data_IF_832737756074
#
_entry.id   IF_832737756074
#
_cell.length_a   1.000
_cell.length_b   1.000
_cell.length_c   1.000
_cell.angle_alpha   90.00
_cell.angle_beta   90.00
_cell.angle_gamma   90.00
#
_symmetry.space_group_name_H-M   'P 1'
#
loop_
_entity.id
_entity.type
_entity.pdbx_description
1 polymer ?
#
# COMPACT_ATOMS: atom_id res chain seq x y z
N UNK A 1 31.95 42.90 -21.50
CA UNK A 1 30.32 42.84 -21.05
C UNK A 1 29.38 42.95 -22.25
N UNK A 2 28.63 41.98 -22.39
CA UNK A 2 28.18 41.39 -24.05
C UNK A 2 26.81 41.98 -23.27
N UNK A 3 25.55 42.84 -24.07
CA UNK A 3 24.77 43.88 -24.32
C UNK A 3 23.41 42.67 -24.52
N UNK A 4 22.37 42.67 -23.38
CA UNK A 4 20.93 42.82 -23.29
C UNK A 4 20.85 42.01 -24.29
N UNK A 5 20.12 41.17 -25.20
CA UNK A 5 19.04 41.23 -25.88
C UNK A 5 17.35 41.55 -25.81
N UNK A 6 16.95 42.51 -26.27
CA UNK A 6 15.48 43.03 -26.24
C UNK A 6 14.88 42.08 -26.54
N UNK A 7 13.91 41.64 -25.77
CA UNK A 7 12.73 41.23 -26.03
C UNK A 7 11.81 41.54 -26.86
N UNK A 8 11.05 40.58 -27.93
CA UNK A 8 9.79 41.31 -29.08
C UNK A 8 8.53 41.64 -28.36
N UNK A 9 8.09 43.22 -28.34
CA UNK A 9 6.87 43.63 -27.94
C UNK A 9 5.80 43.07 -28.79
N UNK A 10 4.90 42.07 -28.28
CA UNK A 10 3.91 42.01 -28.67
C UNK A 10 2.95 43.11 -29.25
N UNK A 11 2.20 43.13 -30.49
CA UNK A 11 1.28 44.40 -30.67
C UNK A 11 0.32 44.38 -29.78
N UNK A 12 0.00 45.46 -28.96
CA UNK A 12 -1.14 45.77 -28.44
C UNK A 12 -2.65 45.41 -29.79
N UNK A 13 -3.70 44.60 -29.12
CA UNK A 13 -5.18 45.27 -30.31
C UNK A 13 -5.36 46.84 -30.25
N UNK A 14 -5.60 46.71 -31.22
CA UNK A 14 -6.32 48.17 -31.56
C UNK A 14 -8.22 47.88 -31.45
N UNK A 15 -9.22 49.16 -30.70
CA UNK A 15 -10.02 49.13 -30.39
C UNK A 15 -10.71 49.28 -31.55
N UNK A 16 -11.85 48.06 -32.02
CA UNK A 16 -12.51 48.34 -33.26
C UNK A 16 -13.77 49.45 -33.18
N UNK A 17 -13.46 50.54 -33.51
CA UNK A 17 -14.91 51.43 -33.45
C UNK A 17 -16.05 51.16 -34.10
N UNK A 18 -16.94 50.91 -32.64
CA UNK A 18 -18.23 50.49 -32.83
C UNK A 18 -19.23 51.70 -33.59
N UNK A 19 -19.15 51.05 -35.13
CA UNK A 19 -20.46 51.59 -35.58
C UNK A 19 -21.82 51.43 -35.39
N UNK A 20 -22.58 52.57 -34.44
CA UNK A 20 -23.96 52.32 -34.56
C UNK A 20 -24.80 52.13 -35.84
N UNK A 21 -25.28 51.37 -35.48
CA UNK A 21 -26.64 50.98 -36.51
C UNK A 21 -27.66 51.74 -36.01
N UNK A 22 -28.06 52.02 -37.35
CA UNK A 22 -29.69 52.81 -37.09
C UNK A 22 -30.68 51.61 -36.73
N UNK A 23 -31.91 51.96 -35.59
CA UNK A 23 -32.01 51.35 -35.66
C UNK A 23 -33.85 51.71 -36.42
N UNK A 24 -34.10 51.47 -37.50
CA UNK A 24 -35.16 51.72 -37.87
C UNK A 24 -35.41 51.40 -39.59
N UNK A 25 -35.67 49.89 -39.85
CA UNK A 25 -36.06 49.17 -40.77
C UNK A 25 -36.38 48.26 -40.54
N UNK A 26 -37.82 48.08 -40.55
CA UNK A 26 -39.01 46.96 -40.92
C UNK A 26 -38.67 46.44 -42.05
N UNK A 27 -38.15 45.39 -42.29
CA UNK A 27 -38.11 44.61 -43.69
C UNK A 27 -39.61 43.53 -43.70
N UNK A 28 -40.47 44.10 -44.16
CA UNK A 28 -41.68 43.77 -44.47
C UNK A 28 -41.20 42.51 -45.68
N UNK A 29 -41.30 40.99 -44.93
CA UNK A 29 -41.16 39.73 -45.75
C UNK A 29 -42.46 39.13 -46.36
N UNK A 30 -43.25 40.12 -46.39
CA UNK A 30 -44.75 39.27 -46.41
C UNK A 30 -44.62 39.11 -48.45
N UNK A 31 -44.44 37.91 -48.32
CA UNK A 31 -44.02 37.68 -49.94
C UNK A 31 -45.75 37.47 -50.60
N UNK A 32 -45.59 38.63 -52.11
CA UNK A 32 -46.70 38.62 -52.83
C UNK A 32 -47.75 37.26 -52.74
N UNK A 33 -48.59 36.85 -52.89
CA UNK A 33 -49.72 35.58 -52.92
C UNK A 33 -49.52 35.25 -54.50
N UNK A 34 -48.91 36.25 -54.96
CA UNK A 34 -48.75 35.56 -56.82
C UNK A 34 -47.83 34.52 -56.86
N UNK A 35 -47.06 34.57 -55.51
CA UNK A 35 -45.67 33.65 -56.03
C UNK A 35 -45.57 32.33 -54.82
N UNK A 36 -47.00 32.16 -54.18
CA UNK A 36 -47.68 31.14 -53.75
C UNK A 36 -48.61 30.37 -54.38
N UNK A 37 -49.25 30.22 -55.46
CA UNK A 37 -49.61 30.30 -56.49
C UNK A 37 -49.10 29.14 -57.45
N UNK A 38 -47.74 29.56 -57.87
CA UNK A 38 -46.84 28.64 -58.60
C UNK A 38 -45.79 28.22 -58.22
N UNK A 39 -46.15 27.67 -57.01
CA UNK A 39 -44.93 26.79 -56.61
C UNK A 39 -44.97 25.55 -57.15
N UNK A 40 -44.10 25.15 -58.12
CA UNK A 40 -43.48 23.57 -58.48
C UNK A 40 -43.73 22.54 -57.38
N UNK A 41 -45.05 21.80 -57.30
CA UNK A 41 -45.14 20.47 -56.60
C UNK A 41 -44.23 19.79 -56.42
N UNK A 42 -43.36 19.61 -55.35
CA UNK A 42 -42.49 18.72 -55.02
C UNK A 42 -42.44 17.60 -55.92
N UNK A 43 -41.53 17.33 -56.54
CA UNK A 43 -41.43 15.69 -57.11
C UNK A 43 -41.35 14.69 -55.71
N UNK A 44 -41.24 13.64 -55.77
CA UNK A 44 -41.25 12.82 -54.05
C UNK A 44 -39.35 12.63 -54.25
N UNK A 45 -39.61 13.02 -53.10
CA UNK A 45 -37.71 12.85 -52.72
C UNK A 45 -37.07 11.74 -52.87
N UNK A 46 -36.08 11.39 -53.67
CA UNK A 46 -35.32 10.31 -54.00
C UNK A 46 -34.77 10.33 -52.37
N UNK A 47 -34.23 9.41 -51.79
CA UNK A 47 -33.90 9.45 -50.19
C UNK A 47 -32.27 9.45 -50.84
N UNK A 48 -31.85 10.96 -49.84
CA UNK A 48 -30.65 11.47 -50.47
C UNK A 48 -29.41 10.54 -49.28
N UNK A 49 -28.80 9.35 -50.36
CA UNK A 49 -28.05 8.89 -49.70
C UNK A 49 -27.01 9.40 -48.65
N UNK A 50 -26.92 8.88 -47.19
CA UNK A 50 -26.22 10.16 -45.99
C UNK A 50 -24.91 10.35 -46.53
N UNK A 51 -24.28 11.51 -46.68
CA UNK A 51 -23.26 11.91 -46.74
C UNK A 51 -22.32 11.07 -45.97
N UNK A 52 -21.15 10.59 -46.24
CA UNK A 52 -20.23 9.87 -45.90
C UNK A 52 -19.73 10.80 -44.31
N UNK A 53 -19.79 10.52 -43.02
CA UNK A 53 -19.42 11.45 -41.90
C UNK A 53 -17.84 11.08 -42.01
N UNK A 54 -17.77 12.64 -42.05
CA UNK A 54 -16.11 12.73 -41.54
C UNK A 54 -15.71 11.89 -40.16
N UNK A 55 -15.15 10.66 -39.73
CA UNK A 55 -15.06 10.94 -38.39
C UNK A 55 -13.60 11.11 -38.45
N UNK A 56 -13.06 11.67 -37.49
CA UNK A 56 -11.57 11.93 -37.69
C UNK A 56 -10.87 10.54 -36.95
N UNK A 57 -9.46 10.41 -37.90
CA UNK A 57 -9.05 9.22 -37.02
C UNK A 57 -9.16 9.10 -35.87
N UNK A 58 -9.03 7.77 -35.01
CA UNK A 58 -8.73 7.68 -33.44
C UNK A 58 -7.42 8.63 -33.44
N UNK A 59 -7.29 9.33 -32.46
CA UNK A 59 -6.67 9.68 -31.83
C UNK A 59 -5.32 8.70 -30.82
N UNK A 60 -4.82 8.01 -31.38
CA UNK A 60 -4.27 7.47 -30.41
C UNK A 60 -3.40 8.35 -29.96
N UNK A 61 -3.76 8.48 -28.58
CA UNK A 61 -3.20 9.07 -27.30
C UNK A 61 -1.77 7.83 -26.83
N UNK A 62 -0.45 8.40 -26.94
CA UNK A 62 0.37 7.52 -26.34
C UNK A 62 0.15 6.90 -25.48
N UNK A 63 0.43 5.36 -25.56
CA UNK A 63 -0.17 4.55 -24.04
C UNK A 63 0.90 5.09 -23.36
N UNK A 64 0.43 5.96 -22.03
CA UNK A 64 0.82 5.83 -20.73
C UNK A 64 1.75 5.22 -20.18
N UNK A 65 2.99 5.16 -20.48
CA UNK A 65 3.89 4.33 -20.12
C UNK A 65 3.49 4.27 -18.49
N UNK A 66 2.95 3.20 -18.05
CA UNK A 66 1.87 3.02 -17.27
C UNK A 66 3.96 2.88 -15.92
N UNK A 67 3.97 3.84 -14.93
CA UNK A 67 4.92 4.08 -14.30
C UNK A 67 5.32 2.75 -13.82
N UNK A 68 6.60 2.64 -13.94
CA UNK A 68 7.75 1.09 -13.65
C UNK A 68 7.43 0.76 -11.95
N UNK A 69 7.02 0.02 -11.47
CA UNK A 69 6.62 -0.70 -10.18
C UNK A 69 7.46 0.45 -8.68
N UNK A 70 8.90 0.48 -9.28
CA UNK A 70 9.84 1.07 -8.77
C UNK A 70 8.97 2.57 -8.33
N UNK A 71 8.37 3.31 -9.45
CA UNK A 71 8.14 4.61 -9.22
C UNK A 71 6.89 4.45 -8.87
N UNK A 72 5.98 3.43 -8.65
CA UNK A 72 4.50 3.17 -8.02
C UNK A 72 4.98 3.33 -6.61
N UNK A 73 6.09 2.32 -6.34
CA UNK A 73 6.15 2.48 -4.73
C UNK A 73 6.83 3.59 -4.08
N UNK A 74 7.40 4.54 -5.39
CA UNK A 74 8.29 5.98 -4.32
C UNK A 74 7.06 6.64 -4.59
N UNK A 75 5.98 6.54 -5.38
CA UNK A 75 5.09 7.77 -5.08
C UNK A 75 3.95 7.41 -4.07
N UNK A 76 3.77 6.07 -4.20
CA UNK A 76 2.72 5.33 -3.11
C UNK A 76 3.03 6.04 -1.32
N UNK A 77 5.01 5.84 -1.45
CA UNK A 77 5.60 6.40 -0.26
C UNK A 77 5.72 8.22 -0.86
N UNK A 78 5.60 8.74 -1.24
CA UNK A 78 5.59 10.32 -0.98
C UNK A 78 4.03 10.84 -0.86
N UNK A 79 3.10 9.81 -1.51
CA UNK A 79 1.59 10.49 -1.25
C UNK A 79 1.68 9.77 0.13
N UNK A 80 2.13 8.50 0.62
CA UNK A 80 1.46 8.53 2.52
C UNK A 80 2.29 9.72 2.84
N UNK A 81 3.36 10.30 2.64
CA UNK A 81 3.46 11.83 3.23
C UNK A 81 3.37 13.11 2.67
N UNK A 82 2.60 13.14 1.78
CA UNK A 82 2.17 14.33 1.00
C UNK A 82 0.21 14.54 1.19
N UNK A 83 -0.18 13.08 0.78
CA UNK A 83 -1.45 13.05 0.80
C UNK A 83 -2.02 12.93 2.43
N UNK A 84 -2.65 13.43 3.42
CA UNK A 84 -3.26 13.72 4.56
C UNK A 84 -2.82 14.52 5.33
N UNK A 85 -3.68 14.92 6.95
CA UNK A 85 -3.45 15.78 7.49
C UNK A 85 -1.73 15.75 7.49
N UNK A 86 -0.83 16.91 7.39
CA UNK A 86 0.50 16.66 7.79
C UNK A 86 0.40 17.06 9.30
N UNK A 87 -0.26 17.89 10.13
CA UNK A 87 -0.35 17.92 11.44
C UNK A 87 -0.24 16.34 12.07
N UNK A 88 -1.21 15.56 11.32
CA UNK A 88 -0.93 13.93 11.98
C UNK A 88 0.23 13.53 12.39
N UNK A 89 0.66 13.36 10.82
CA UNK A 89 1.69 12.69 10.49
C UNK A 89 3.32 13.27 11.96
N UNK A 90 3.12 14.91 11.77
CA UNK A 90 4.38 15.21 12.52
C UNK A 90 4.05 15.05 13.64
N UNK A 91 2.60 15.10 14.21
CA UNK A 91 2.28 14.89 15.88
C UNK A 91 2.60 13.35 16.08
N UNK A 92 2.21 12.09 15.35
CA UNK A 92 2.95 11.08 15.38
C UNK A 92 4.35 10.85 15.76
N UNK A 93 5.05 11.20 14.99
CA UNK A 93 6.53 11.51 14.80
C UNK A 93 7.13 11.91 16.19
N UNK A 94 6.67 13.17 16.20
CA UNK A 94 6.80 13.59 17.73
C UNK A 94 6.30 13.17 18.82
N UNK A 95 5.15 12.09 18.96
CA UNK A 95 5.11 10.99 19.86
C UNK A 95 5.90 10.37 20.12
N UNK A 96 6.26 9.70 18.82
CA UNK A 96 7.46 8.32 18.69
C UNK A 96 8.70 9.26 19.21
N UNK A 97 9.20 10.36 19.23
CA UNK A 97 10.45 11.35 19.59
C UNK A 97 10.43 11.59 21.18
N UNK A 98 8.96 11.95 21.63
CA UNK A 98 8.47 11.86 22.88
C UNK A 98 8.75 10.80 23.55
N UNK A 99 8.29 9.68 23.34
CA UNK A 99 8.57 7.83 24.26
C UNK A 99 10.15 7.73 24.03
N UNK A 100 10.56 7.49 22.84
CA UNK A 100 12.31 7.61 22.70
C UNK A 100 12.84 8.73 23.76
N UNK A 101 12.77 10.31 23.53
CA UNK A 101 13.31 10.46 24.69
C UNK A 101 12.74 10.21 26.06
N UNK A 102 11.65 10.33 26.63
CA UNK A 102 11.12 9.54 27.75
C UNK A 102 11.60 8.67 28.15
N UNK A 103 12.00 7.56 27.68
CA UNK A 103 12.42 6.16 27.54
C UNK A 103 14.00 6.59 28.21
N UNK A 104 14.75 7.35 27.43
CA UNK A 104 16.08 7.94 27.48
C UNK A 104 16.10 8.08 28.62
N UNK A 105 15.27 8.94 28.92
CA UNK A 105 15.53 10.14 29.92
C UNK A 105 15.65 9.08 31.47
N UNK A 106 14.04 8.44 31.53
CA UNK A 106 13.57 7.19 32.26
C UNK A 106 14.93 6.33 32.49
N UNK A 107 15.57 6.06 31.39
CA UNK A 107 16.62 5.39 31.64
C UNK A 107 17.81 5.69 32.12
N UNK A 108 18.05 6.84 32.60
CA UNK A 108 19.56 7.65 33.26
C UNK A 108 18.89 7.64 34.12
N UNK A 109 17.43 7.60 35.19
CA UNK A 109 17.72 8.76 36.37
C UNK A 109 16.97 7.45 37.29
N UNK A 110 16.39 6.36 36.68
CA UNK A 110 15.42 5.95 37.17
C UNK A 110 16.10 4.15 37.43
N UNK A 111 16.85 3.69 38.57
CA UNK A 111 17.25 2.47 38.72
C UNK A 111 16.50 1.60 38.41
N UNK A 112 15.48 1.07 37.41
CA UNK A 112 15.08 -0.17 37.23
C UNK A 112 15.20 -1.07 36.64
N UNK A 113 15.11 -2.28 36.89
CA UNK A 113 16.03 -3.25 36.26
C UNK A 113 15.79 -3.55 34.84
N UNK A 114 16.16 -3.68 33.88
CA UNK A 114 16.21 -4.39 32.64
C UNK A 114 14.60 -5.02 31.94
N UNK A 115 14.40 -6.07 32.95
CA UNK A 115 13.26 -6.87 32.67
C UNK A 115 11.64 -6.08 32.54
N UNK A 116 11.67 -5.01 33.69
CA UNK A 116 10.62 -4.40 34.04
C UNK A 116 10.81 -3.00 32.80
N UNK A 117 12.06 -2.47 32.38
CA UNK A 117 11.45 -1.51 30.81
C UNK A 117 10.81 -1.84 30.07
N UNK A 118 11.44 -3.29 29.68
CA UNK A 118 11.05 -3.75 29.01
C UNK A 118 9.39 -4.47 28.95
N UNK A 119 8.73 -5.08 29.85
CA UNK A 119 7.68 -4.72 30.38
C UNK A 119 7.03 -3.73 30.49
N UNK A 120 7.29 -2.34 30.51
CA UNK A 120 6.90 -1.00 30.19
C UNK A 120 6.70 -0.61 28.92
N UNK A 121 7.44 -1.09 28.00
CA UNK A 121 7.35 -1.07 26.67
C UNK A 121 6.69 -1.97 25.95
N UNK A 122 6.53 -3.37 26.38
CA UNK A 122 4.80 -4.00 26.04
C UNK A 122 4.21 -3.73 26.34
N UNK A 123 4.10 -3.21 27.66
CA UNK A 123 2.47 -2.66 28.02
C UNK A 123 1.98 -1.64 27.46
N UNK A 124 2.98 -0.32 27.21
CA UNK A 124 2.74 0.38 26.13
C UNK A 124 2.08 0.13 24.95
N UNK A 125 3.06 -0.99 24.31
CA UNK A 125 2.39 -1.59 22.98
C UNK A 125 1.48 -1.99 23.06
N UNK A 126 0.91 -2.92 23.89
CA UNK A 126 -0.25 -3.90 24.27
C UNK A 126 -1.53 -2.72 24.67
N UNK A 127 -1.41 -1.37 25.71
CA UNK A 127 -1.73 -0.52 25.27
C UNK A 127 -2.42 0.56 23.94
N UNK A 128 -1.24 0.71 23.32
CA UNK A 128 -1.68 1.23 21.62
C UNK A 128 -2.66 0.21 20.57
N UNK A 129 -2.68 -1.00 21.20
CA UNK A 129 -2.99 -1.75 20.51
C UNK A 129 -4.73 -2.16 21.09
N UNK A 130 -4.82 -1.60 21.97
CA UNK A 130 -6.20 -1.63 22.32
C UNK A 130 -6.52 -0.43 22.28
N UNK A 131 -6.01 0.55 22.57
CA UNK A 131 -6.37 1.74 22.40
C UNK A 131 -7.40 2.18 20.87
N UNK A 132 -5.98 1.91 19.52
CA UNK A 132 -6.36 1.46 18.68
C UNK A 132 -7.69 0.39 18.50
N UNK A 133 -8.05 -0.54 19.06
CA UNK A 133 -8.97 -1.30 19.37
C UNK A 133 -10.36 -0.43 19.47
N UNK A 134 -10.35 0.20 20.49
CA UNK A 134 -11.63 1.28 20.64
C UNK A 134 -11.41 2.12 20.11
N UNK A 135 -10.67 3.24 19.08
CA UNK A 135 -10.81 4.23 18.20
C UNK A 135 -11.11 3.54 16.47
N UNK A 136 -11.20 1.86 16.44
CA UNK A 136 -11.37 1.42 15.18
C UNK A 136 -13.31 2.13 14.72
N UNK A 137 -13.99 1.88 15.59
CA UNK A 137 -15.55 2.29 15.53
C UNK A 137 -15.51 3.68 15.35
N UNK A 138 -14.96 4.17 15.69
CA UNK A 138 -14.99 6.21 16.02
C UNK A 138 -14.20 6.72 14.45
N UNK A 139 -12.77 6.38 14.32
CA UNK A 139 -11.68 6.53 13.27
C UNK A 139 -10.51 5.95 12.80
N UNK A 140 -11.50 4.77 11.95
CA UNK A 140 -10.83 3.60 11.39
C UNK A 140 -9.40 3.85 11.11
N UNK A 141 -9.28 4.89 10.21
CA UNK A 141 -7.89 5.23 10.08
C UNK A 141 -6.62 4.88 10.98
N UNK A 142 -7.42 6.13 12.14
CA UNK A 142 -6.40 6.47 13.28
C UNK A 142 -6.24 4.63 14.13
N UNK A 143 -7.06 4.54 14.40
CA UNK A 143 -7.51 3.03 14.83
C UNK A 143 -6.48 2.13 14.42
N UNK A 144 -6.41 1.45 13.70
CA UNK A 144 -5.57 1.05 12.43
C UNK A 144 -3.92 1.17 12.96
N UNK A 145 -4.07 2.47 12.47
CA UNK A 145 -2.51 2.95 12.57
C UNK A 145 -2.06 2.81 14.22
N UNK A 146 -2.64 2.93 15.00
CA UNK A 146 -2.59 2.72 16.60
C UNK A 146 -2.52 1.15 16.78
N UNK A 147 -3.02 0.71 16.03
CA UNK A 147 -2.98 -0.83 16.53
C UNK A 147 -1.73 -1.57 15.55
N UNK A 148 -1.10 -1.05 14.23
CA UNK A 148 -0.11 -1.36 13.34
C UNK A 148 0.90 -1.14 14.41
N UNK A 149 1.22 -0.11 14.97
CA UNK A 149 1.95 1.13 16.03
C UNK A 149 2.75 0.05 17.13
N UNK A 150 1.49 -0.37 17.88
CA UNK A 150 1.61 -1.86 18.91
C UNK A 150 1.98 -2.54 18.73
N UNK A 151 1.49 -3.07 17.63
CA UNK A 151 2.31 -4.50 17.40
C UNK A 151 3.70 -4.81 16.77
N UNK A 152 4.10 -3.29 15.99
CA UNK A 152 5.22 -3.06 16.11
C UNK A 152 6.32 -2.70 17.03
N UNK A 153 5.38 -2.24 17.94
CA UNK A 153 6.14 -2.37 19.31
C UNK A 153 6.29 -3.25 20.12
N UNK A 154 5.77 -4.39 20.29
CA UNK A 154 5.46 -5.36 20.75
C UNK A 154 6.53 -6.53 19.71
N UNK A 155 6.71 -6.77 18.88
CA UNK A 155 7.59 -7.16 18.02
C UNK A 155 9.00 -6.60 18.31
N UNK A 156 8.92 -5.47 18.40
CA UNK A 156 10.85 -4.77 18.71
C UNK A 156 10.73 -5.01 19.96
N UNK A 157 9.97 -5.46 21.11
CA UNK A 157 10.57 -5.96 22.57
C UNK A 157 10.82 -6.94 22.40
N UNK A 158 9.97 -8.16 22.15
CA UNK A 158 10.39 -9.24 21.70
C UNK A 158 11.68 -9.62 21.07
N UNK A 159 11.61 -9.08 19.95
CA UNK A 159 13.34 -9.19 19.05
C UNK A 159 14.51 -8.63 20.43
N UNK A 160 14.15 -7.80 21.17
CA UNK A 160 15.27 -7.16 22.19
C UNK A 160 15.59 -7.83 23.02
N UNK A 161 14.31 -8.27 23.55
CA UNK A 161 14.44 -9.37 24.86
C UNK A 161 15.15 -10.17 24.68
N UNK A 162 15.44 -11.01 22.74
CA UNK A 162 16.10 -12.21 22.11
C UNK A 162 17.60 -12.01 22.41
N UNK A 163 17.70 -10.59 21.14
CA UNK A 163 18.98 -10.39 20.41
C UNK A 163 19.58 -9.91 21.55
N UNK A 164 19.02 -8.42 22.02
CA UNK A 164 19.80 -7.54 22.26
C UNK A 164 20.30 -7.71 23.92
N UNK A 165 19.08 -7.98 24.81
CA UNK A 165 19.67 -8.68 26.22
C UNK A 165 19.54 -9.37 26.35
N UNK A 166 19.44 -11.08 25.57
CA UNK A 166 19.45 -12.27 25.83
C UNK A 166 17.69 -12.86 27.09
N UNK A 167 17.31 -12.47 27.32
CA UNK A 167 16.33 -12.40 28.24
C UNK A 167 15.30 -13.77 27.93
N UNK A 168 15.24 -13.79 26.63
CA UNK A 168 14.72 -15.11 26.18
C UNK A 168 15.01 -16.00 25.26
N UNK A 169 15.02 -17.25 25.47
CA UNK A 169 15.37 -18.30 24.58
C UNK A 169 14.88 -17.86 23.18
N UNK A 170 15.19 -18.85 21.94
CA UNK A 170 14.67 -18.70 20.86
C UNK A 170 13.21 -18.86 20.61
N UNK A 171 12.98 -20.49 21.41
CA UNK A 171 11.94 -21.06 21.33
C UNK A 171 10.71 -19.65 21.70
N UNK A 172 10.64 -19.76 22.88
CA UNK A 172 9.44 -19.20 23.16
C UNK A 172 9.19 -17.51 22.81
N UNK A 173 10.21 -17.38 22.18
CA UNK A 173 10.40 -15.82 21.48
C UNK A 173 9.64 -16.34 20.19
N UNK A 174 9.55 -17.37 19.46
CA UNK A 174 9.27 -17.51 18.22
C UNK A 174 7.83 -17.64 18.52
N UNK A 175 7.58 -18.24 19.14
CA UNK A 175 6.29 -18.62 20.09
C UNK A 175 5.44 -17.03 19.99
N UNK A 176 5.72 -16.58 20.80
CA UNK A 176 6.03 -14.74 21.22
C UNK A 176 5.04 -14.02 19.47
N UNK A 177 6.55 -14.28 18.80
CA UNK A 177 6.11 -13.71 17.84
C UNK A 177 5.13 -14.30 16.53
N UNK A 178 5.02 -15.33 16.89
CA UNK A 178 4.18 -16.59 15.63
C UNK A 178 2.11 -15.70 16.25
N UNK A 179 2.42 -15.67 17.56
CA UNK A 179 1.47 -15.16 18.48
C UNK A 179 0.74 -13.88 18.01
N UNK A 180 2.05 -12.66 18.10
CA UNK A 180 1.44 -11.47 17.73
C UNK A 180 0.81 -11.26 15.84
N UNK A 181 1.53 -12.58 15.07
CA UNK A 181 1.33 -12.74 13.46
C UNK A 181 -0.01 -13.14 13.69
N UNK A 182 -0.34 -14.30 14.39
CA UNK A 182 -1.92 -14.36 14.27
C UNK A 182 -2.97 -13.60 15.16
N UNK A 183 -2.23 -12.51 15.88
CA UNK A 183 -3.15 -11.69 16.47
C UNK A 183 -3.68 -10.77 15.54
N UNK A 184 -2.65 -10.51 15.03
CA UNK A 184 -2.91 -9.50 13.78
C UNK A 184 -3.06 -9.79 12.44
N UNK A 185 -3.26 -10.98 12.03
CA UNK A 185 -3.73 -11.72 11.07
C UNK A 185 -5.75 -11.90 11.67
N UNK A 186 -6.00 -12.02 12.63
CA UNK A 186 -7.13 -12.23 12.88
C UNK A 186 -8.07 -10.86 13.51
N UNK A 187 -7.00 -9.80 13.71
CA UNK A 187 -7.75 -8.26 13.48
C UNK A 187 -7.74 -7.95 12.33
N UNK A 188 -6.61 -8.47 11.85
CA UNK A 188 -7.02 -7.64 10.50
C UNK A 188 -8.82 -8.38 9.48
N UNK A 189 -8.66 -10.00 9.56
CA UNK A 189 -9.46 -10.48 9.37
C UNK A 189 -10.79 -9.50 9.27
N UNK A 190 -10.92 -9.27 10.60
CA UNK A 190 -11.98 -8.98 11.40
C UNK A 190 -12.51 -7.40 11.08
N UNK A 191 -11.25 -6.62 10.90
CA UNK A 191 -11.69 -5.08 9.99
C UNK A 191 -11.66 -5.27 8.83
N UNK A 192 -11.14 -5.85 8.36
CA UNK A 192 -10.76 -6.43 6.13
C UNK A 192 -9.27 -5.19 6.22
N UNK A 193 -8.80 -5.09 6.90
CA UNK A 193 -7.72 -4.16 7.31
C UNK A 193 -6.61 -4.88 6.45
N UNK A 194 -5.78 -5.27 5.36
CA UNK A 194 -5.00 -5.80 4.70
C UNK A 194 -3.80 -5.28 5.14
N UNK A 195 -3.73 -3.90 5.13
CA UNK A 195 -2.12 -3.03 5.67
C UNK A 195 -1.64 -3.83 6.99
N UNK A 196 -2.54 -3.86 7.94
CA UNK A 196 -2.35 -4.70 9.31
C UNK A 196 -2.37 -5.89 9.08
N UNK A 197 -2.74 -6.59 8.13
CA UNK A 197 -1.96 -8.29 7.93
C UNK A 197 -0.98 -7.96 7.76
N UNK A 198 -0.27 -7.58 6.54
CA UNK A 198 0.88 -7.62 5.84
C UNK A 198 1.67 -7.05 6.90
N UNK A 199 1.88 -6.05 7.55
CA UNK A 199 2.63 -5.75 8.78
C UNK A 199 2.88 -6.79 10.07
N UNK A 200 1.70 -7.45 10.60
CA UNK A 200 2.18 -8.71 11.03
C UNK A 200 2.77 -9.82 10.55
N UNK A 201 2.07 -10.03 9.76
CA UNK A 201 2.96 -11.09 8.83
C UNK A 201 4.28 -11.08 8.11
N UNK A 202 4.71 -9.73 7.47
CA UNK A 202 6.22 -9.27 7.38
C UNK A 202 6.54 -9.21 8.85
N UNK A 203 6.51 -8.39 10.11
CA UNK A 203 6.97 -8.96 11.34
C UNK A 203 7.46 -10.10 11.76
N UNK A 204 6.70 -11.27 11.63
CA UNK A 204 6.57 -12.54 11.68
C UNK A 204 7.59 -12.93 11.16
N UNK A 205 7.40 -13.03 9.87
CA UNK A 205 8.84 -13.61 8.55
C UNK A 205 10.39 -12.94 8.69
N UNK A 206 10.00 -11.96 9.17
CA UNK A 206 11.49 -11.16 9.60
C UNK A 206 12.16 -12.11 10.86
N UNK A 207 11.50 -11.74 11.61
CA UNK A 207 11.67 -12.31 12.71
C UNK A 207 13.05 -13.33 13.02
N UNK A 208 12.59 -14.58 12.12
CA UNK A 208 14.08 -15.57 12.22
C UNK A 208 15.52 -15.25 11.23
N UNK A 209 14.73 -14.47 10.91
CA UNK A 209 16.41 -13.55 10.12
C UNK A 209 17.13 -12.41 10.65
N UNK A 210 16.20 -11.86 11.57
CA UNK A 210 16.99 -10.52 12.81
C UNK A 210 17.36 -11.10 13.67
N UNK A 211 16.72 -12.68 13.86
CA UNK A 211 17.20 -13.43 15.28
C UNK A 211 17.61 -14.41 15.07
N UNK A 212 18.92 -14.45 13.89
CA UNK A 212 19.82 -15.45 13.35
C UNK A 212 21.17 -15.28 14.03
N UNK A 213 21.50 -16.19 14.98
CA UNK A 213 22.56 -16.40 15.66
C UNK A 213 23.32 -17.28 15.03
N UNK A 214 22.71 -17.53 13.59
CA UNK A 214 23.92 -18.46 12.87
C UNK A 214 24.09 -19.83 13.37
N UNK A 215 23.62 -20.47 14.37
CA UNK A 215 23.43 -21.77 15.14
C UNK A 215 22.15 -22.50 15.24
N UNK A 216 20.86 -21.65 14.58
CA UNK A 216 19.91 -21.80 14.53
C UNK A 216 19.42 -23.81 14.03
N UNK A 217 18.41 -24.18 14.61
CA UNK A 217 18.35 -25.40 13.65
C UNK A 217 17.26 -25.40 13.03
N UNK A 218 17.55 -25.79 11.95
CA UNK A 218 16.53 -25.55 10.42
C UNK A 218 15.23 -26.04 10.52
N UNK A 219 15.21 -27.17 11.11
CA UNK A 219 13.74 -27.63 11.52
C UNK A 219 13.01 -26.44 12.33
N UNK A 220 13.23 -26.14 13.22
CA UNK A 220 12.92 -24.89 13.81
C UNK A 220 12.68 -23.62 13.06
N UNK A 221 13.33 -23.33 12.14
CA UNK A 221 13.11 -22.36 10.92
C UNK A 221 12.17 -22.83 10.72
N UNK A 222 12.04 -23.60 9.38
CA UNK A 222 11.13 -24.33 8.68
C UNK A 222 10.13 -24.15 9.46
N UNK A 223 9.57 -24.87 10.45
CA UNK A 223 8.49 -24.75 11.35
C UNK A 223 7.93 -23.92 11.59
N UNK A 224 8.77 -23.06 12.17
CA UNK A 224 8.26 -21.35 12.22
C UNK A 224 7.80 -20.77 10.81
N UNK A 225 8.35 -21.03 9.70
CA UNK A 225 7.93 -20.33 8.55
C UNK A 225 6.64 -21.46 7.99
N UNK A 226 6.61 -22.59 7.70
CA UNK A 226 5.11 -23.26 7.75
C UNK A 226 3.97 -22.88 8.81
N UNK A 227 3.88 -22.72 10.08
CA UNK A 227 3.06 -21.87 11.24
C UNK A 227 2.73 -20.63 10.01
N UNK A 228 3.11 -19.74 9.98
CA UNK A 228 2.95 -18.53 9.41
C UNK A 228 2.36 -18.86 8.14
N UNK A 229 2.84 -19.55 7.68
CA UNK A 229 2.09 -20.01 5.85
C UNK A 229 1.06 -20.18 5.79
N UNK A 230 0.86 -21.43 6.87
CA UNK A 230 -0.61 -21.84 7.09
C UNK A 230 -1.50 -21.02 7.78
N UNK A 231 -0.98 -20.02 8.76
CA UNK A 231 -1.90 -18.61 8.84
C UNK A 231 -2.16 -18.08 7.54
N UNK A 232 -0.96 -17.80 6.62
CA UNK A 232 -1.74 -16.91 5.64
C UNK A 232 -2.57 -17.70 4.28
N UNK A 233 -2.60 -19.02 4.01
CA UNK A 233 -3.60 -19.84 3.76
C UNK A 233 -4.36 -19.73 3.95
N UNK A 234 -4.93 -19.84 5.49
CA UNK A 234 -6.17 -19.69 6.15
C UNK A 234 -7.07 -18.47 5.78
N UNK A 235 -5.89 -17.20 5.54
CA UNK A 235 -6.50 -15.91 5.47
C UNK A 235 -6.80 -15.94 3.47
N UNK A 236 -6.12 -16.26 3.28
CA UNK A 236 -6.17 -16.84 1.16
C UNK A 236 -7.62 -17.55 0.92
N UNK A 237 -7.80 -18.44 1.73
CA UNK A 237 -8.87 -19.03 2.09
C UNK A 237 -10.48 -18.17 1.90
N UNK A 238 -10.26 -17.32 3.20
CA UNK A 238 -11.14 -16.36 3.20
C UNK A 238 -11.08 -14.86 2.19
N UNK A 239 -10.40 -14.18 1.99
CA UNK A 239 -10.43 -13.17 1.32
C UNK A 239 -9.16 -13.42 0.54
N UNK A 240 -9.28 -12.63 -0.78
CA UNK A 240 -8.33 -12.54 -1.78
C UNK A 240 -7.49 -10.98 -1.77
N UNK A 241 -6.48 -11.33 -0.95
CA UNK A 241 -5.33 -10.45 -0.80
C UNK A 241 -4.19 -10.90 -1.37
N UNK A 242 -3.78 -10.85 -2.63
CA UNK A 242 -2.78 -11.17 -3.61
C UNK A 242 -1.28 -10.58 -2.83
N UNK A 243 -1.22 -9.44 -2.61
CA UNK A 243 0.13 -8.71 -1.60
C UNK A 243 0.10 -9.38 -0.38
N UNK A 244 -0.76 -9.94 0.29
CA UNK A 244 -0.52 -11.31 1.57
C UNK A 244 0.15 -12.15 0.59
N UNK A 245 -0.59 -12.78 -0.30
CA UNK A 245 0.50 -14.03 -1.08
C UNK A 245 1.51 -13.86 -1.34
N UNK A 246 1.72 -12.40 -2.06
CA UNK A 246 2.97 -12.58 -2.34
C UNK A 246 4.11 -12.02 -1.72
N UNK A 247 3.97 -11.42 -0.61
CA UNK A 247 4.61 -11.17 0.90
C UNK A 247 5.21 -12.95 1.77
N UNK A 248 4.18 -13.76 1.85
CA UNK A 248 4.66 -14.76 2.21
C UNK A 248 5.11 -15.78 1.32
N UNK A 249 5.18 -15.99 -0.05
CA UNK A 249 5.90 -16.48 -1.35
C UNK A 249 7.15 -15.54 -1.24
N UNK A 250 7.75 -14.68 -1.49
CA UNK A 250 8.65 -13.79 -1.55
C UNK A 250 9.68 -14.36 -0.06
N UNK A 251 9.38 -14.13 1.26
CA UNK A 251 10.12 -14.17 2.21
C UNK A 251 10.41 -15.67 2.63
N UNK A 252 9.34 -17.12 2.24
CA UNK A 252 9.46 -18.26 2.41
C UNK A 252 10.43 -18.98 1.45
N UNK A 253 10.64 -18.13 -0.28
CA UNK A 253 11.29 -18.84 -0.86
C UNK A 253 12.52 -18.14 -0.76
N UNK A 254 12.88 -16.65 -0.72
CA UNK A 254 13.95 -16.06 -0.73
C UNK A 254 15.03 -16.34 0.47
N UNK A 255 14.37 -16.57 1.90
CA UNK A 255 15.04 -17.15 3.09
C UNK A 255 15.31 -18.65 2.62
N UNK A 256 14.52 -19.17 1.97
CA UNK A 256 14.79 -20.91 1.74
C UNK A 256 15.84 -21.08 0.81
N UNK A 257 16.19 -20.52 -0.01
CA UNK A 257 17.04 -20.06 -1.12
C UNK A 257 18.89 -19.40 -0.06
N UNK A 258 18.76 -18.48 0.71
CA UNK A 258 19.35 -18.07 1.13
C UNK A 258 19.92 -18.86 2.42
N UNK A 259 19.22 -19.94 2.89
CA UNK A 259 19.19 -20.75 3.54
C UNK A 259 20.12 -22.17 2.94
N UNK A 260 19.48 -21.88 2.07
CA UNK A 260 19.95 -23.23 1.18
C UNK A 260 21.61 -23.22 0.59
N UNK A 261 21.93 -22.33 0.22
CA UNK A 261 22.86 -21.45 -0.29
C UNK A 261 23.98 -21.54 0.31
N UNK A 262 23.86 -21.14 2.12
CA UNK A 262 24.58 -20.79 2.94
C UNK A 262 24.72 -21.89 3.85
N UNK A 263 23.82 -23.08 4.00
CA UNK A 263 23.71 -23.88 5.19
C UNK A 263 23.62 -25.32 4.56
N UNK A 264 22.93 -25.43 3.44
CA UNK A 264 22.39 -26.65 2.98
C UNK A 264 23.56 -27.69 3.24
N UNK A 265 23.65 -29.15 3.95
CA UNK A 265 23.88 -29.92 3.51
C UNK A 265 23.86 -31.53 3.22
N UNK A 266 24.30 -32.46 2.30
CA UNK A 266 22.76 -33.39 1.65
C UNK A 266 22.87 -33.78 2.54
N UNK A 267 23.65 -34.71 3.98
CA UNK A 267 22.68 -35.38 4.74
C UNK A 267 21.39 -34.72 5.56
N UNK A 268 21.27 -33.48 5.16
CA UNK A 268 19.86 -32.96 5.67
C UNK A 268 18.48 -32.90 4.49
N UNK A 269 19.22 -33.49 3.76
CA UNK A 269 17.83 -33.67 2.48
C UNK A 269 16.87 -34.35 3.07
N UNK A 270 16.48 -35.15 3.95
CA UNK A 270 15.23 -35.73 3.73
C UNK A 270 14.91 -35.49 5.37
N UNK A 271 15.50 -34.16 6.11
CA UNK A 271 14.94 -33.12 6.47
C UNK A 271 14.05 -31.97 6.23
N UNK A 272 14.95 -31.24 4.99
CA UNK A 272 14.18 -30.15 4.45
C UNK A 272 13.84 -30.51 3.22
N UNK A 273 13.24 -31.53 2.87
CA UNK A 273 12.56 -32.47 1.71
C UNK A 273 11.10 -31.77 1.74
N UNK A 274 10.68 -32.70 2.98
CA UNK A 274 8.95 -32.29 3.33
C UNK A 274 8.62 -30.84 3.42
N UNK A 275 9.41 -30.12 3.98
CA UNK A 275 9.10 -28.28 3.91
C UNK A 275 9.12 -27.83 2.88
N UNK A 276 9.99 -28.35 1.81
CA UNK A 276 10.11 -27.78 0.48
C UNK A 276 8.72 -28.04 -0.42
N UNK A 277 8.51 -29.31 -0.29
CA UNK A 277 7.54 -30.07 -0.73
C UNK A 277 5.72 -29.45 -0.13
N UNK A 278 6.02 -28.81 1.18
CA UNK A 278 5.13 -28.36 2.01
C UNK A 278 4.71 -27.10 1.43
N UNK A 279 5.82 -26.13 1.04
CA UNK A 279 5.92 -25.17 0.94
C UNK A 279 5.47 -24.65 -0.82
N UNK A 280 5.64 -25.28 -1.46
CA UNK A 280 5.33 -26.01 -3.29
C UNK A 280 4.03 -26.35 -2.77
N UNK A 281 3.42 -27.40 -2.86
CA UNK A 281 2.09 -27.78 -2.28
C UNK A 281 1.14 -26.38 -2.34
N UNK A 282 1.20 -25.58 -0.98
CA UNK A 282 0.67 -24.29 -0.36
C UNK A 282 0.26 -23.52 -1.33
N UNK A 283 1.43 -22.97 -1.75
CA UNK A 283 1.61 -21.92 -2.96
C UNK A 283 1.16 -22.30 -4.06
N UNK A 284 1.04 -23.88 -4.51
CA UNK A 284 0.26 -24.32 -6.14
C UNK A 284 -1.28 -24.24 -5.18
N UNK A 285 -1.48 -24.86 -4.06
CA UNK A 285 -2.68 -24.65 -3.66
C UNK A 285 -3.56 -22.73 -3.46
N UNK A 286 -3.03 -22.20 -3.05
CA UNK A 286 -3.11 -20.85 -3.38
C UNK A 286 -3.01 -20.59 -4.74
N UNK A 287 -2.03 -20.42 -5.67
CA UNK A 287 -2.20 -20.13 -6.79
C UNK A 287 -3.61 -20.97 -8.14
N UNK A 288 -3.94 -22.31 -7.71
CA UNK A 288 -5.21 -22.30 -8.53
C UNK A 288 -6.37 -21.60 -7.73
N UNK A 289 -6.02 -21.71 -6.74
CA UNK A 289 -7.29 -20.60 -5.86
C UNK A 289 -7.72 -19.48 -6.44
N UNK A 290 -6.48 -19.01 -7.02
CA UNK A 290 -6.67 -17.28 -7.64
C UNK A 290 -6.45 -17.30 -9.01
N UNK A 291 -6.45 -18.80 -9.60
CA UNK A 291 -6.56 -18.35 -11.21
C UNK A 291 -7.69 -18.24 -11.68
#
# INVERSE_FOLDING_TARGET
>A
PLPAAAEPELPKPTPAAATEMDSGAELDWTLPDEVLQNAPTASPAVPAKPAPQWTPPPVTRPAATEPDWATRLVQAGLRFFTEGNPAVKIGLLLLFFGVAFLLRYASEHISVSLVWRLNGVAAAGAGLLGLGLWFVPRKRLYGLLLQGGGIGILYMTAFAALRLFHLLEATPTFMILAALAALSAFLALRQDARVLASFGFAGGFLAPVLASTGEGNHIQLFSYYALLNLGLALIAWHKNWRELNLLGFTFTFVVGVIWGVTRYQPGLFHSVEPFLLLFCALYLMIGVRFA
#
